data_IF_995337777705
#
_entry.id   IF_995337777705
#
_cell.length_a   1.000
_cell.length_b   1.000
_cell.length_c   1.000
_cell.angle_alpha   90.00
_cell.angle_beta   90.00
_cell.angle_gamma   90.00
#
_symmetry.space_group_name_H-M   'P 1'
#
loop_
_entity.id
_entity.type
_entity.pdbx_description
1 polymer ?
#
# COMPACT_ATOMS: atom_id res chain seq x y z
N UNK A 1 3.87 16.87 31.83
CA UNK A 1 3.75 14.97 31.80
C UNK A 1 4.56 15.06 30.45
N UNK A 2 6.03 14.45 30.25
CA UNK A 2 6.48 13.79 29.17
C UNK A 2 5.54 13.04 28.25
N UNK A 3 5.26 13.09 26.59
CA UNK A 3 5.75 11.92 25.89
C UNK A 3 5.86 10.72 26.18
N UNK A 4 5.30 9.49 25.81
CA UNK A 4 5.61 8.26 26.16
C UNK A 4 6.63 8.03 24.85
N UNK A 5 7.50 7.69 25.13
CA UNK A 5 8.70 7.45 24.34
C UNK A 5 8.37 6.23 23.13
N UNK A 6 8.70 6.48 21.95
CA UNK A 6 8.21 5.51 20.94
C UNK A 6 9.04 4.04 21.12
N UNK A 7 8.15 3.09 21.03
CA UNK A 7 8.72 1.79 20.90
C UNK A 7 10.10 1.77 19.89
N UNK A 8 10.54 0.82 20.33
CA UNK A 8 11.73 0.12 19.40
C UNK A 8 11.26 -0.01 17.81
N UNK A 9 10.03 -0.71 17.85
CA UNK A 9 9.58 -0.78 16.13
C UNK A 9 8.86 0.25 15.84
N UNK A 10 8.42 1.16 16.48
CA UNK A 10 7.89 2.55 16.28
C UNK A 10 9.07 3.21 15.39
N UNK A 11 10.08 3.56 15.97
CA UNK A 11 11.81 4.15 15.82
C UNK A 11 11.87 3.47 14.31
N UNK A 12 11.91 2.02 14.33
CA UNK A 12 12.48 1.57 12.97
C UNK A 12 11.74 1.77 11.50
N UNK A 13 10.17 1.81 12.01
CA UNK A 13 9.27 2.43 11.22
C UNK A 13 9.41 3.66 10.93
N UNK A 14 9.68 4.83 11.99
CA UNK A 14 9.56 6.47 11.39
C UNK A 14 10.98 6.43 10.56
N UNK A 15 12.21 5.81 10.99
CA UNK A 15 13.48 5.63 9.93
C UNK A 15 13.09 5.24 8.82
N UNK A 16 12.71 4.09 8.40
CA UNK A 16 12.33 3.78 6.52
C UNK A 16 11.01 4.78 6.07
N UNK A 17 10.06 5.54 6.63
CA UNK A 17 9.17 5.83 6.59
C UNK A 17 10.02 7.91 6.52
N UNK A 18 10.61 8.34 6.95
CA UNK A 18 11.99 9.04 6.94
C UNK A 18 12.34 9.22 5.70
N UNK A 19 13.16 7.78 5.36
CA UNK A 19 14.14 6.90 4.51
C UNK A 19 13.96 7.37 2.52
N UNK A 20 12.21 7.26 3.04
CA UNK A 20 11.29 7.05 1.46
C UNK A 20 10.65 8.38 0.85
N UNK A 21 10.50 9.36 2.55
CA UNK A 21 10.46 11.11 1.93
C UNK A 21 9.09 11.82 1.60
N UNK A 22 8.99 12.22 0.89
CA UNK A 22 7.10 12.96 1.12
C UNK A 22 6.86 12.08 0.23
N UNK A 23 7.17 10.77 -0.71
CA UNK A 23 6.57 10.37 -1.20
C UNK A 23 5.64 9.15 -0.58
N UNK A 24 5.64 9.22 0.65
CA UNK A 24 4.94 8.36 1.77
C UNK A 24 3.87 9.89 2.74
N UNK A 25 2.64 9.50 2.69
CA UNK A 25 1.88 10.00 3.48
C UNK A 25 1.29 9.51 4.43
N UNK A 26 0.85 9.32 5.74
CA UNK A 26 0.28 8.17 6.97
C UNK A 26 1.45 8.29 8.01
N UNK A 27 0.75 7.68 9.00
CA UNK A 27 1.19 6.96 10.09
C UNK A 27 2.57 6.34 9.81
N UNK A 28 3.89 6.11 10.78
CA UNK A 28 4.63 5.11 10.67
C UNK A 28 4.38 3.87 11.09
N UNK A 29 3.11 3.84 11.89
CA UNK A 29 2.41 2.36 12.17
C UNK A 29 1.19 2.17 11.43
N UNK A 30 0.96 2.65 10.18
CA UNK A 30 -0.26 2.37 9.47
C UNK A 30 -0.91 1.20 9.25
N UNK A 31 -2.16 0.62 9.32
CA UNK A 31 -2.29 -0.73 9.70
C UNK A 31 -2.44 -1.17 8.32
N UNK A 32 -2.80 -0.14 7.16
CA UNK A 32 -2.99 -0.99 5.77
C UNK A 32 -2.44 0.38 4.70
N UNK A 33 -1.27 -0.45 3.97
CA UNK A 33 -1.01 1.10 3.34
C UNK A 33 -0.83 0.33 1.35
N UNK A 34 -1.83 1.76 0.71
CA UNK A 34 -2.10 1.64 0.04
C UNK A 34 -0.70 2.21 -1.43
N UNK A 35 -0.37 1.54 -1.97
CA UNK A 35 0.61 1.88 -3.37
C UNK A 35 -0.09 2.50 -4.91
N UNK A 36 0.81 3.23 -5.22
CA UNK A 36 0.30 3.67 -6.05
C UNK A 36 1.43 4.14 -7.54
N UNK A 37 1.44 4.17 -8.57
CA UNK A 37 2.41 4.79 -9.34
C UNK A 37 2.03 6.15 -9.89
N UNK A 38 0.35 7.06 -9.20
CA UNK A 38 0.19 7.80 -9.65
C UNK A 38 -0.61 8.08 -8.53
N UNK A 39 -0.30 9.76 -8.02
CA UNK A 39 -1.66 10.65 -6.88
C UNK A 39 -2.79 9.63 -7.15
N UNK A 40 -3.27 9.10 -5.96
CA UNK A 40 -4.84 8.83 -6.06
C UNK A 40 -5.93 9.44 -6.44
N UNK A 41 -6.74 9.18 -7.05
CA UNK A 41 -7.69 10.15 -7.56
C UNK A 41 -9.02 10.24 -6.33
N UNK A 42 -9.73 10.97 -6.62
CA UNK A 42 -10.52 10.91 -5.27
C UNK A 42 -11.28 9.89 -5.51
N UNK A 43 -11.82 9.56 -6.60
CA UNK A 43 -12.30 8.28 -6.35
C UNK A 43 -12.21 7.18 -5.21
N UNK A 44 -10.74 7.20 -6.12
CA UNK A 44 -9.92 5.64 -5.72
C UNK A 44 -9.49 6.18 -3.68
N UNK A 45 -9.72 6.84 -3.57
CA UNK A 45 -9.04 7.55 -2.28
C UNK A 45 -10.44 7.20 -1.27
N UNK A 46 -11.72 7.81 -1.96
CA UNK A 46 -13.29 7.29 -1.58
C UNK A 46 -13.29 6.33 -1.30
N UNK A 47 -13.28 4.99 -2.56
CA UNK A 47 -13.73 3.90 -2.42
C UNK A 47 -12.85 2.80 -1.23
N UNK A 48 -11.67 3.25 -1.21
CA UNK A 48 -10.38 2.76 -0.45
C UNK A 48 -10.64 3.26 1.14
N UNK A 49 -10.70 4.30 1.33
CA UNK A 49 -11.12 4.72 2.97
C UNK A 49 -12.62 4.31 3.44
N UNK A 50 -13.49 3.93 2.53
CA UNK A 50 -15.23 3.82 2.69
C UNK A 50 -15.05 1.94 3.01
N UNK A 51 -14.42 1.28 2.02
CA UNK A 51 -14.21 -0.51 1.83
C UNK A 51 -13.36 -0.52 3.42
N UNK A 52 -12.65 0.28 3.45
CA UNK A 52 -11.44 0.15 5.10
C UNK A 52 -12.15 0.42 6.04
N UNK A 53 -13.11 1.03 5.98
CA UNK A 53 -13.92 1.63 7.13
C UNK A 53 -14.45 0.49 7.64
N UNK A 54 -15.60 0.16 6.98
CA UNK A 54 -15.87 -1.36 7.18
C UNK A 54 -15.79 -1.93 7.08
N UNK A 55 -14.38 -2.46 7.60
CA UNK A 55 -13.37 -3.68 8.04
C UNK A 55 -12.97 -3.27 9.66
N UNK A 56 -12.76 -2.04 10.03
CA UNK A 56 -12.73 -1.57 10.81
C UNK A 56 -11.31 -0.72 11.18
N UNK A 57 -10.87 -0.48 9.52
CA UNK A 57 -9.77 0.35 9.34
C UNK A 57 -10.25 2.39 9.36
N UNK A 58 -9.75 2.65 10.20
CA UNK A 58 -10.11 4.54 10.52
C UNK A 58 -9.04 4.86 9.81
N UNK A 59 -9.61 6.20 8.83
CA UNK A 59 -9.20 7.34 7.79
C UNK A 59 -7.52 7.22 8.19
N UNK A 60 -7.34 7.33 10.22
CA UNK A 60 -5.66 8.15 10.63
C UNK A 60 -5.10 6.63 10.28
N UNK A 61 -5.74 4.97 9.67
CA UNK A 61 -4.90 4.24 9.73
C UNK A 61 -4.04 3.38 8.45
N UNK A 62 -4.85 4.50 7.50
CA UNK A 62 -4.21 4.29 6.33
C UNK A 62 -2.65 4.68 6.43
N UNK A 63 -1.78 4.23 5.67
CA UNK A 63 -0.73 4.90 4.96
C UNK A 63 -0.60 4.54 2.96
N UNK A 64 0.01 5.86 2.59
CA UNK A 64 -0.14 5.82 0.52
C UNK A 64 1.18 6.58 0.49
N UNK A 65 1.80 5.45 -0.18
CA UNK A 65 3.16 5.27 -0.91
C UNK A 65 3.01 5.35 -2.20
N UNK A 66 3.41 6.49 -2.72
CA UNK A 66 3.94 6.68 -4.78
C UNK A 66 5.12 6.49 -4.49
N UNK A 67 5.32 5.13 -6.14
CA UNK A 67 6.35 4.68 -6.32
C UNK A 67 6.47 5.08 -7.96
N UNK A 68 7.62 5.43 -8.47
CA UNK A 68 7.66 5.89 -9.88
C UNK A 68 7.05 5.19 -10.68
N UNK A 69 6.35 5.63 -11.63
CA UNK A 69 5.56 4.56 -13.32
C UNK A 69 6.92 3.91 -13.42
N UNK A 70 7.31 4.28 -14.23
CA UNK A 70 7.98 3.53 -15.30
C UNK A 70 9.23 3.02 -14.60
N UNK A 71 9.67 1.70 -15.14
CA UNK A 71 11.08 0.69 -14.93
C UNK A 71 12.12 1.68 -15.83
N UNK A 72 11.93 3.01 -16.20
CA UNK A 72 13.11 3.35 -17.32
C UNK A 72 14.27 4.05 -16.89
N UNK A 73 14.46 4.12 -15.65
CA UNK A 73 15.62 4.44 -14.73
C UNK A 73 16.99 3.69 -14.60
N UNK A 74 18.17 4.09 -14.64
CA UNK A 74 19.19 3.19 -13.96
C UNK A 74 18.89 1.88 -13.56
N UNK A 75 19.57 0.61 -13.51
CA UNK A 75 19.35 -0.71 -13.15
C UNK A 75 19.44 -0.75 -11.29
N UNK A 76 21.05 0.28 -11.00
CA UNK A 76 21.10 0.18 -9.28
C UNK A 76 19.60 1.08 -9.08
N UNK A 77 18.89 2.21 -9.81
CA UNK A 77 18.28 3.20 -8.90
C UNK A 77 16.87 2.50 -8.75
N UNK A 78 16.61 1.66 -10.08
CA UNK A 78 15.36 0.64 -9.59
C UNK A 78 15.55 -0.44 -8.56
N UNK A 79 16.67 -0.95 -8.08
CA UNK A 79 17.29 -1.63 -7.27
C UNK A 79 16.83 -0.73 -6.08
N UNK A 80 17.65 0.41 -6.03
CA UNK A 80 17.30 1.27 -4.65
C UNK A 80 16.00 1.80 -4.51
N UNK A 81 15.36 1.89 -5.58
CA UNK A 81 13.66 1.87 -5.44
C UNK A 81 12.86 0.62 -4.84
N UNK A 82 13.39 -0.41 -5.14
CA UNK A 82 12.80 -1.52 -5.01
C UNK A 82 13.30 -2.26 -3.16
N UNK A 83 14.66 -1.68 -2.77
CA UNK A 83 14.50 -2.18 -1.32
C UNK A 83 13.74 -0.82 -0.73
N UNK A 84 13.86 0.79 -0.73
CA UNK A 84 13.03 1.61 -0.11
C UNK A 84 11.48 0.88 0.22
N UNK A 85 11.15 0.44 -0.68
CA UNK A 85 9.73 0.21 -0.79
C UNK A 85 9.56 -1.16 0.26
N UNK A 86 10.29 -1.83 -0.11
CA UNK A 86 10.27 -3.46 0.58
C UNK A 86 10.50 -3.20 2.16
N UNK A 87 11.69 -2.18 2.40
CA UNK A 87 12.28 -1.09 3.90
C UNK A 87 10.59 -0.64 4.30
N UNK A 88 9.81 0.24 3.57
CA UNK A 88 9.06 0.95 4.27
C UNK A 88 7.95 0.05 4.43
N UNK A 89 7.37 -0.98 3.68
CA UNK A 89 6.77 -1.73 4.18
C UNK A 89 6.85 -2.77 5.05
N UNK A 90 8.34 -3.15 5.03
CA UNK A 90 8.82 -4.02 6.40
C UNK A 90 8.75 -3.39 7.73
N UNK A 91 9.45 -2.28 7.38
CA UNK A 91 9.37 -1.48 8.70
C UNK A 91 8.13 -0.72 9.57
N UNK A 92 6.92 -0.27 8.70
CA UNK A 92 5.63 0.10 8.70
C UNK A 92 4.68 -1.50 9.43
N UNK A 93 5.14 -1.92 8.76
CA UNK A 93 4.35 -3.93 9.23
C UNK A 93 3.11 -4.13 9.44
N UNK A 94 2.16 -3.26 8.11
CA UNK A 94 0.59 -3.50 8.10
C UNK A 94 0.36 -4.39 7.67
N UNK A 95 -0.82 -4.60 8.01
CA UNK A 95 -1.67 -5.86 8.34
C UNK A 95 -2.41 -6.32 6.90
N UNK A 96 -2.09 -5.21 5.91
CA UNK A 96 -2.33 -5.56 4.63
C UNK A 96 -2.23 -4.60 3.71
N UNK A 97 -1.47 -4.84 2.24
CA UNK A 97 -1.60 -3.53 1.19
C UNK A 97 -2.07 -3.92 0.00
N UNK A 98 -2.42 -2.53 -0.43
CA UNK A 98 -2.78 -2.59 -1.91
C UNK A 98 -2.24 -1.86 -3.12
N UNK A 99 -2.36 -2.39 -3.98
CA UNK A 99 -1.60 -1.74 -5.28
C UNK A 99 -2.92 -1.25 -5.86
N UNK A 100 -2.48 0.22 -6.64
CA UNK A 100 -3.67 0.56 -6.95
C UNK A 100 -3.39 0.38 -8.60
N UNK A 101 -2.35 0.28 -9.36
CA UNK A 101 -2.80 0.44 -10.85
C UNK A 101 -1.63 -1.25 -10.68
N UNK A 102 -0.99 -1.01 -12.50
CA UNK A 102 -0.13 -2.06 -12.73
C UNK A 102 1.55 -1.77 -12.37
N UNK A 103 1.73 -0.51 -12.28
CA UNK A 103 2.97 -0.75 -12.30
C UNK A 103 3.23 -0.62 -10.81
N UNK A 104 2.92 0.02 -9.66
CA UNK A 104 2.42 -0.01 -8.31
C UNK A 104 2.91 -2.02 -7.88
N UNK A 105 1.99 -2.70 -8.79
CA UNK A 105 2.13 -3.97 -8.53
C UNK A 105 3.54 -4.47 -8.91
N UNK A 106 3.96 -4.30 -9.98
CA UNK A 106 5.37 -4.56 -10.62
C UNK A 106 6.62 -4.28 -9.95
N UNK A 107 6.07 -2.60 -8.83
CA UNK A 107 7.02 -2.10 -8.11
C UNK A 107 7.02 -3.03 -6.96
N UNK A 108 6.05 -3.64 -6.80
CA UNK A 108 6.10 -4.72 -4.95
C UNK A 108 6.41 -5.65 -5.44
N UNK A 109 6.00 -6.52 -6.88
CA UNK A 109 6.57 -7.74 -7.23
C UNK A 109 7.98 -7.64 -7.53
N UNK A 110 8.71 -6.52 -7.67
CA UNK A 110 10.52 -6.59 -7.75
C UNK A 110 10.93 -6.55 -6.10
N UNK A 111 10.16 -5.66 -5.67
CA UNK A 111 10.61 -5.23 -3.54
C UNK A 111 10.74 -6.27 -3.46
N UNK A 112 9.75 -7.35 -3.17
CA UNK A 112 9.90 -8.79 -2.68
C UNK A 112 10.24 -9.93 -3.55
N UNK A 113 10.75 -9.73 -5.05
CA UNK A 113 11.08 -10.94 -5.84
C UNK A 113 10.35 -11.96 -5.76
N UNK A 114 8.87 -11.83 -6.10
CA UNK A 114 7.77 -12.73 -5.79
C UNK A 114 6.66 -12.15 -7.03
N UNK A 115 6.06 -13.42 -7.71
CA UNK A 115 4.86 -12.76 -8.69
C UNK A 115 3.83 -12.50 -7.82
N UNK A 116 2.78 -11.16 -7.94
CA UNK A 116 1.56 -11.11 -7.25
C UNK A 116 0.52 -11.44 -8.41
N UNK A 117 -0.67 -11.80 -8.23
CA UNK A 117 -1.61 -12.21 -8.70
C UNK A 117 -2.63 -10.46 -8.88
N UNK A 118 -2.74 -10.52 -9.54
CA UNK A 118 -3.98 -9.05 -10.39
C UNK A 118 -5.69 -9.34 -9.87
N UNK A 119 -5.85 -8.48 -9.37
CA UNK A 119 -7.50 -8.21 -8.63
C UNK A 119 -7.85 -10.32 -8.12
N UNK A 120 -7.15 -10.97 -7.52
CA UNK A 120 -7.66 -11.68 -6.76
C UNK A 120 -6.62 -11.73 -5.55
N UNK A 121 -6.98 -12.79 -4.63
CA UNK A 121 -6.25 -12.92 -2.95
C UNK A 121 -4.55 -13.11 -3.35
N UNK A 122 -3.94 -12.65 -3.14
CA UNK A 122 -2.27 -12.86 -3.12
C UNK A 122 -1.36 -12.38 -1.83
N UNK A 123 -0.28 -12.77 -1.46
CA UNK A 123 0.59 -12.64 -0.32
C UNK A 123 1.87 -12.05 -0.29
N UNK A 124 2.26 -11.29 0.47
CA UNK A 124 3.23 -10.26 -0.04
C UNK A 124 3.72 -10.67 2.01
N UNK A 125 4.99 -11.48 1.34
CA UNK A 125 5.80 -11.99 2.87
C UNK A 125 4.58 -12.58 3.70
N UNK A 126 3.66 -13.48 3.54
CA UNK A 126 2.98 -13.57 4.31
C UNK A 126 1.81 -13.09 4.84
N UNK A 127 1.56 -11.57 4.47
CA UNK A 127 0.22 -10.65 4.58
C UNK A 127 -0.22 -10.77 3.63
N UNK A 128 -1.97 -10.11 3.72
CA UNK A 128 -2.51 -10.11 2.54
C UNK A 128 -2.58 -8.42 1.63
N UNK A 129 -2.48 -9.42 0.56
CA UNK A 129 -2.08 -8.28 -0.40
C UNK A 129 -3.45 -7.88 -1.49
N UNK A 130 -3.57 -6.97 -2.36
CA UNK A 130 -4.76 -7.26 -3.26
C UNK A 130 -3.79 -6.63 -4.41
N UNK A 131 -3.90 -6.49 -5.74
CA UNK A 131 -3.30 -5.76 -6.37
C UNK A 131 -4.12 -5.55 -7.97
N UNK A 132 -4.27 -4.01 -8.53
CA UNK A 132 -5.45 -3.80 -8.97
C UNK A 132 -4.52 -3.40 -10.68
N UNK A 133 -5.20 -3.71 -11.46
CA UNK A 133 -4.35 -3.39 -12.99
C UNK A 133 -4.46 -1.79 -13.17
N UNK A 134 -5.57 -1.64 -13.02
CA UNK A 134 -6.56 0.08 -12.58
C UNK A 134 -7.34 0.17 -12.22
N UNK A 135 -7.10 0.80 -10.40
CA UNK A 135 -8.64 0.76 -9.65
C UNK A 135 -9.16 1.77 -9.88
N UNK A 136 -8.42 2.82 -10.62
CA UNK A 136 -9.22 3.68 -11.26
C UNK A 136 -10.66 3.96 -12.17
N UNK A 137 -9.88 3.23 -13.39
CA UNK A 137 -10.71 2.44 -14.50
C UNK A 137 -11.83 1.48 -13.45
N UNK A 138 -11.53 0.58 -12.92
CA UNK A 138 -12.87 -0.32 -12.37
C UNK A 138 -13.99 0.60 -11.86
N UNK A 139 -13.53 1.73 -10.69
CA UNK A 139 -14.43 2.66 -10.44
C UNK A 139 -15.34 3.35 -11.14
N UNK A 140 -14.98 2.92 -12.42
CA UNK A 140 -15.64 3.96 -13.12
C UNK A 140 -17.17 3.00 -13.96
N UNK A 141 -17.17 2.01 -13.32
CA UNK A 141 -19.00 1.49 -13.49
C UNK A 141 -19.34 0.87 -12.46
N UNK A 142 -20.59 0.68 -12.07
CA UNK A 142 -20.85 -0.14 -10.78
C UNK A 142 -20.50 -1.63 -11.01
N UNK A 143 -20.29 -2.36 -11.91
CA UNK A 143 -19.59 -3.82 -11.89
C UNK A 143 -18.20 -3.59 -11.72
N UNK A 144 -17.65 -2.71 -11.93
CA UNK A 144 -16.36 -2.46 -11.16
C UNK A 144 -16.35 -2.41 -9.92
N UNK A 145 -16.62 -1.31 -9.70
CA UNK A 145 -17.04 -0.98 -7.66
C UNK A 145 -17.59 -2.13 -6.99
N UNK A 146 -18.67 -2.87 -7.80
CA UNK A 146 -18.69 -4.38 -7.06
C UNK A 146 -17.66 -5.21 -6.88
N UNK A 147 -17.07 -5.77 -7.92
CA UNK A 147 -15.42 -6.66 -8.44
C UNK A 147 -14.39 -5.84 -7.17
N UNK A 148 -14.41 -4.56 -6.91
CA UNK A 148 -13.47 -3.79 -6.08
C UNK A 148 -13.70 -4.27 -4.46
N UNK A 149 -15.38 -3.78 -4.32
CA UNK A 149 -15.45 -4.52 -2.80
C UNK A 149 -15.47 -5.46 -2.58
N UNK A 150 -15.94 -7.29 -3.29
CA UNK A 150 -15.52 -8.40 -3.12
C UNK A 150 -14.14 -8.54 -3.03
N UNK A 151 -13.59 -8.03 -3.34
CA UNK A 151 -11.84 -8.27 -3.14
C UNK A 151 -11.69 -7.37 -1.97
N UNK A 152 -11.44 -6.66 -1.77
CA UNK A 152 -11.22 -5.74 -0.41
C UNK A 152 -11.95 -6.12 0.94
N UNK A 153 -13.48 -6.82 0.72
CA UNK A 153 -13.62 -7.14 1.49
C UNK A 153 -13.29 -8.68 2.67
N UNK A 154 -12.70 -9.60 1.38
CA UNK A 154 -11.43 -9.86 1.85
C UNK A 154 -10.51 -9.84 2.91
N UNK A 155 -10.04 -8.73 2.80
CA UNK A 155 -8.89 -8.23 3.79
C UNK A 155 -9.45 -8.94 5.13
N UNK A 156 -8.08 -8.76 6.06
CA UNK A 156 -8.21 -8.97 7.19
C UNK A 156 -9.37 -7.90 7.61
N UNK A 157 -10.12 -7.88 8.88
CA UNK A 157 -11.02 -6.95 9.45
C UNK A 157 -9.96 -6.68 10.98
N UNK A 158 -10.07 -5.18 11.25
CA UNK A 158 -9.31 -4.61 12.46
C UNK A 158 -10.66 -4.53 13.19
N UNK A 159 -10.13 -5.07 14.82
CA UNK A 159 -10.91 -4.72 16.11
C UNK A 159 -11.25 -5.98 15.98
#
# INVERSE_FOLDING_TARGET
MSAPQPSIFERIASVHVAAFGKAYRGKANAAAVMVSAHNPTKAEQAALEASLLQLGYAKSALGWALVDADGTGEEKDQKDSAERLFNLIEGIDPLCVCALDHAACAALSRSYNTPLALESKTLLLGRECRCFENLDALLSTEAGKRKTWNLLKTLPKLG
#
